data_IF_126601562793
#
_entry.id   IF_126601562793
#
_cell.length_a   1.000
_cell.length_b   1.000
_cell.length_c   1.000
_cell.angle_alpha   90.00
_cell.angle_beta   90.00
_cell.angle_gamma   90.00
#
_symmetry.space_group_name_H-M   'P 1'
#
loop_
_entity.id
_entity.type
_entity.pdbx_description
1 polymer ?
#
# COMPACT_ATOMS: atom_id res chain seq x y z
N UNK A 1 -44.17 -0.27 53.92
CA UNK A 1 -43.47 1.51 53.41
C UNK A 1 -41.93 0.20 53.07
N UNK A 2 -42.25 -0.69 52.08
CA UNK A 2 -41.25 -0.43 50.39
C UNK A 2 -39.95 -1.02 50.44
N UNK A 3 -39.60 -2.60 50.74
CA UNK A 3 -38.43 -3.13 49.83
C UNK A 3 -38.84 -3.09 48.84
N UNK A 4 -38.34 -2.79 47.95
CA UNK A 4 -38.06 -2.64 46.45
C UNK A 4 -36.75 -3.54 46.10
N UNK A 5 -36.81 -5.00 45.57
CA UNK A 5 -36.04 -6.09 45.18
C UNK A 5 -36.26 -5.78 43.46
N UNK A 6 -35.04 -5.15 42.64
CA UNK A 6 -35.51 -5.36 41.50
C UNK A 6 -34.68 -6.35 40.88
N UNK A 7 -35.13 -7.24 40.36
CA UNK A 7 -35.11 -8.54 39.55
C UNK A 7 -34.63 -7.87 37.93
N UNK A 8 -33.32 -7.91 37.59
CA UNK A 8 -32.67 -8.87 36.23
C UNK A 8 -32.99 -8.07 34.89
N UNK A 9 -32.11 -7.87 34.36
CA UNK A 9 -31.94 -7.74 32.75
C UNK A 9 -30.52 -7.83 32.44
N UNK A 10 -29.92 -9.24 32.66
CA UNK A 10 -28.78 -9.20 31.79
C UNK A 10 -29.10 -9.42 30.24
N UNK A 11 -29.08 -8.45 29.71
CA UNK A 11 -29.57 -8.60 27.96
C UNK A 11 -28.24 -9.59 27.39
N UNK A 12 -28.09 -10.92 27.16
CA UNK A 12 -27.38 -11.54 26.58
C UNK A 12 -27.35 -10.77 25.17
N UNK A 13 -26.57 -10.27 24.29
CA UNK A 13 -26.43 -10.11 23.26
C UNK A 13 -25.62 -11.35 22.45
N UNK A 14 -26.50 -11.90 21.71
CA UNK A 14 -25.67 -13.02 20.94
C UNK A 14 -24.84 -12.74 20.06
N UNK A 15 -23.71 -12.22 20.16
CA UNK A 15 -22.81 -11.57 18.81
C UNK A 15 -22.88 -12.60 18.03
N UNK A 16 -24.07 -12.37 16.84
CA UNK A 16 -23.36 -12.92 15.94
C UNK A 16 -22.47 -13.42 15.07
N UNK A 17 -21.77 -14.66 15.49
CA UNK A 17 -20.33 -14.87 15.06
C UNK A 17 -20.22 -14.92 13.31
N UNK A 18 -19.98 -14.11 12.54
CA UNK A 18 -19.76 -13.69 11.18
C UNK A 18 -18.33 -14.21 10.79
N UNK A 19 -18.42 -15.42 9.86
CA UNK A 19 -17.28 -15.99 9.38
C UNK A 19 -15.93 -14.50 9.15
N UNK A 20 -14.97 -14.63 9.27
CA UNK A 20 -13.87 -13.90 8.86
C UNK A 20 -13.82 -14.00 7.14
N UNK A 21 -13.66 -12.90 6.41
CA UNK A 21 -13.61 -12.76 5.56
C UNK A 21 -11.85 -12.94 4.87
N UNK A 22 -11.77 -13.58 4.42
CA UNK A 22 -10.14 -14.11 3.50
C UNK A 22 -10.45 -14.13 2.37
N UNK A 23 -9.17 -13.20 1.69
CA UNK A 23 -9.46 -12.83 0.08
C UNK A 23 -7.81 -13.88 0.06
N UNK A 24 -8.13 -14.98 -1.31
CA UNK A 24 -7.16 -15.91 -1.41
C UNK A 24 -5.68 -14.43 -2.11
N UNK A 25 -5.80 -14.06 -2.44
CA UNK A 25 -4.67 -12.75 -2.89
C UNK A 25 -3.81 -12.03 -1.39
N UNK A 26 -4.46 -12.68 -0.28
CA UNK A 26 -3.80 -12.04 0.97
C UNK A 26 -3.13 -13.65 1.80
N UNK A 27 -3.19 -14.48 1.06
CA UNK A 27 -2.76 -15.49 1.62
C UNK A 27 -1.44 -16.08 0.56
N UNK A 28 -0.05 -16.26 1.47
CA UNK A 28 1.09 -16.33 1.03
C UNK A 28 1.94 -17.37 1.65
N UNK A 29 2.20 -18.08 0.82
CA UNK A 29 2.86 -19.61 1.11
C UNK A 29 1.71 -20.43 1.65
N UNK A 30 0.37 -20.43 1.58
CA UNK A 30 -0.63 -21.14 2.12
C UNK A 30 -0.58 -20.37 3.97
N UNK A 31 0.47 -20.21 4.17
CA UNK A 31 0.30 -20.40 5.93
C UNK A 31 0.16 -19.15 6.26
N UNK A 32 0.49 -17.97 5.49
CA UNK A 32 0.61 -16.43 6.18
C UNK A 32 -0.85 -15.89 5.66
N UNK A 33 -0.87 -14.65 6.15
CA UNK A 33 -2.19 -13.93 5.72
C UNK A 33 -2.22 -12.73 6.21
N UNK A 34 -2.06 -11.79 4.65
CA UNK A 34 -1.47 -10.06 5.25
C UNK A 34 -3.00 -9.56 5.90
N UNK A 35 -2.61 -8.43 6.53
CA UNK A 35 -3.55 -7.73 7.60
C UNK A 35 -2.62 -6.04 7.23
N UNK A 36 -3.28 -5.48 7.95
CA UNK A 36 -3.35 -4.00 9.09
C UNK A 36 -3.03 -4.41 10.17
N UNK A 37 -1.45 -4.01 10.41
CA UNK A 37 -1.25 -3.84 11.65
C UNK A 37 -1.18 -2.52 12.64
N UNK A 38 -0.82 -2.90 13.73
CA UNK A 38 -0.70 -1.52 14.64
C UNK A 38 0.85 -2.36 15.66
N UNK A 39 2.17 -1.33 15.19
CA UNK A 39 2.91 -1.74 16.26
C UNK A 39 3.56 -1.14 17.01
N UNK A 40 4.24 -1.36 18.13
CA UNK A 40 5.19 -0.84 18.94
C UNK A 40 6.21 -1.32 19.30
N UNK A 41 7.54 -0.02 19.62
CA UNK A 41 8.56 -0.84 19.96
C UNK A 41 9.05 -0.16 21.36
N UNK A 42 8.70 -1.57 22.13
CA UNK A 42 9.33 -1.08 23.64
C UNK A 42 10.54 -0.38 24.21
N UNK A 43 11.98 -0.62 23.28
CA UNK A 43 13.00 0.30 22.98
C UNK A 43 12.73 1.47 23.38
N UNK A 44 11.69 1.91 22.17
CA UNK A 44 12.25 3.47 22.11
C UNK A 44 10.53 4.02 22.00
N UNK A 45 9.72 3.35 22.54
CA UNK A 45 8.46 4.20 22.73
C UNK A 45 7.31 4.62 20.94
N UNK A 46 8.52 3.95 20.33
CA UNK A 46 7.53 4.04 18.75
C UNK A 46 6.28 3.58 18.33
N UNK A 47 5.28 4.14 18.28
CA UNK A 47 4.68 3.39 17.67
C UNK A 47 3.95 3.73 16.04
N UNK A 48 4.04 2.83 15.27
CA UNK A 48 3.62 2.46 13.96
C UNK A 48 2.50 1.61 13.20
N UNK A 49 2.23 2.01 11.87
CA UNK A 49 1.03 1.28 11.01
C UNK A 49 1.76 0.82 10.45
N UNK A 50 1.23 -0.36 9.99
CA UNK A 50 2.16 -1.32 8.81
C UNK A 50 0.56 -1.89 7.76
N UNK A 51 0.59 -1.73 6.83
CA UNK A 51 -0.62 -2.43 5.51
C UNK A 51 0.04 -3.46 5.70
N UNK A 52 0.74 -4.09 5.71
CA UNK A 52 1.35 -5.39 5.30
C UNK A 52 1.80 -6.18 6.59
N UNK A 53 0.95 -6.61 7.74
CA UNK A 53 1.31 -7.61 8.64
C UNK A 53 1.17 -8.73 8.62
N UNK A 54 2.26 -9.49 8.56
CA UNK A 54 1.84 -11.46 8.03
C UNK A 54 1.79 -11.84 9.38
N UNK A 55 0.47 -12.76 9.62
CA UNK A 55 0.07 -13.28 10.48
C UNK A 55 -0.22 -14.79 10.14
N UNK A 56 -0.27 -15.99 11.17
CA UNK A 56 -0.44 -17.17 10.79
C UNK A 56 -2.24 -17.09 10.28
N UNK A 57 -2.39 -18.02 9.02
CA UNK A 57 -3.46 -18.21 8.33
C UNK A 57 -4.58 -18.71 9.26
N UNK A 58 -4.12 -19.14 9.88
CA UNK A 58 -5.10 -20.34 10.92
C UNK A 58 -5.63 -19.26 11.76
N UNK A 59 -4.58 -18.21 12.37
CA UNK A 59 -4.78 -18.06 13.88
C UNK A 59 -5.81 -16.68 13.32
N UNK A 60 -5.75 -16.01 12.30
CA UNK A 60 -6.73 -15.22 11.65
C UNK A 60 -8.00 -15.71 11.39
N UNK A 61 -8.14 -16.75 10.69
CA UNK A 61 -9.48 -17.80 10.58
C UNK A 61 -10.23 -17.72 11.92
N UNK A 62 -9.00 -18.06 13.10
CA UNK A 62 -9.63 -18.42 14.33
C UNK A 62 -9.85 -17.01 15.26
N UNK A 63 -9.73 -15.93 14.69
CA UNK A 63 -10.08 -14.47 15.35
C UNK A 63 -8.82 -14.47 16.53
N UNK A 64 -7.86 -14.95 16.30
CA UNK A 64 -6.88 -14.82 17.92
C UNK A 64 -6.64 -13.31 18.05
N UNK A 65 -6.88 -12.53 18.93
CA UNK A 65 -6.22 -11.31 19.25
C UNK A 65 -4.39 -11.25 18.95
N UNK A 66 -4.14 -9.83 19.09
CA UNK A 66 -3.13 -9.72 18.39
C UNK A 66 -2.02 -10.10 20.10
N UNK A 67 -2.53 -10.06 20.91
CA UNK A 67 -1.66 -10.30 22.57
C UNK A 67 -1.26 -12.05 22.60
N UNK A 68 -2.47 -12.63 22.27
CA UNK A 68 -2.79 -14.00 22.32
C UNK A 68 -1.81 -14.66 20.75
N UNK A 69 -1.13 -13.77 20.49
CA UNK A 69 0.08 -14.56 19.30
C UNK A 69 0.90 -14.64 19.89
N UNK A 70 1.65 -15.74 19.34
CA UNK A 70 2.82 -16.36 19.56
C UNK A 70 4.14 -15.30 19.02
N UNK A 71 4.99 -15.52 18.85
CA UNK A 71 6.15 -14.91 18.32
C UNK A 71 6.26 -15.29 16.98
N UNK A 72 6.16 -17.43 16.73
CA UNK A 72 5.93 -17.79 15.45
C UNK A 72 5.17 -17.25 14.41
N UNK A 73 3.86 -16.93 15.21
CA UNK A 73 2.35 -17.38 14.57
C UNK A 73 1.86 -15.75 13.97
N UNK A 74 3.31 -14.42 14.24
CA UNK A 74 3.23 -13.43 13.10
C UNK A 74 4.84 -12.83 12.38
N UNK A 75 4.79 -12.15 11.90
CA UNK A 75 6.31 -11.66 11.25
C UNK A 75 6.58 -10.60 11.91
N UNK A 76 7.54 -10.54 12.76
CA UNK A 76 8.22 -9.52 13.34
C UNK A 76 8.48 -7.97 12.64
N UNK A 77 8.07 -7.29 12.87
CA UNK A 77 8.70 -5.60 12.25
C UNK A 77 9.99 -5.03 12.99
N UNK A 78 10.72 -4.68 11.99
CA UNK A 78 12.06 -3.67 12.54
C UNK A 78 11.37 -2.74 13.13
N UNK A 79 11.72 -1.68 14.10
CA UNK A 79 10.85 -0.34 14.21
C UNK A 79 11.96 0.33 13.25
N UNK A 80 11.40 1.36 12.90
CA UNK A 80 12.01 2.56 11.81
C UNK A 80 12.45 3.55 12.40
N UNK A 81 12.67 3.55 13.98
CA UNK A 81 13.25 4.72 14.69
C UNK A 81 14.63 4.08 15.26
N UNK A 82 14.54 3.17 15.65
CA UNK A 82 15.85 2.54 16.65
C UNK A 82 16.61 1.48 15.75
N UNK A 83 15.68 1.09 14.81
CA UNK A 83 16.24 -0.32 14.10
C UNK A 83 16.38 -1.83 14.93
N UNK A 84 15.66 -1.31 16.15
CA UNK A 84 15.12 -2.38 17.13
C UNK A 84 14.04 -3.97 16.55
N UNK A 85 14.68 -5.42 17.04
CA UNK A 85 13.65 -5.92 16.37
C UNK A 85 12.40 -6.44 17.23
N UNK A 86 12.87 -5.62 18.85
CA UNK A 86 11.72 -6.07 19.47
C UNK A 86 10.41 -4.88 19.47
N UNK A 87 10.00 -5.87 18.23
CA UNK A 87 8.38 -5.30 18.21
C UNK A 87 7.27 -5.82 18.62
N UNK A 88 6.10 -5.02 18.70
CA UNK A 88 4.98 -5.85 19.53
C UNK A 88 4.17 -5.05 18.16
N UNK A 89 3.09 -6.42 18.29
CA UNK A 89 2.34 -6.35 17.21
C UNK A 89 0.63 -5.58 18.36
N UNK A 90 -0.10 -4.75 18.82
CA UNK A 90 -1.03 -4.09 19.28
C UNK A 90 -2.35 -4.62 19.31
N UNK A 91 -2.80 -4.33 17.44
CA UNK A 91 -3.92 -5.16 16.75
C UNK A 91 -3.48 -5.05 15.58
N UNK A 92 -4.31 -6.23 15.20
CA UNK A 92 -4.34 -5.97 13.47
C UNK A 92 -6.32 -6.43 13.38
N UNK A 93 -6.25 -5.64 11.46
CA UNK A 93 -7.40 -5.72 10.86
C UNK A 93 -7.12 -5.79 9.85
N UNK A 94 -8.48 -6.89 9.08
CA UNK A 94 -8.83 -7.19 7.55
C UNK A 94 -8.24 -5.90 6.94
N UNK A 95 -6.86 -6.75 6.14
CA UNK A 95 -6.71 -5.59 5.15
C UNK A 95 -8.47 -4.58 4.07
N UNK A 96 -8.04 -3.68 4.08
CA UNK A 96 -9.59 -2.59 3.08
C UNK A 96 -9.26 -3.89 2.10
N UNK A 97 -10.42 -3.34 1.04
CA UNK A 97 -10.54 -3.60 -0.30
C UNK A 97 -9.48 -2.55 -0.98
N UNK A 98 -8.84 -1.60 -0.43
CA UNK A 98 -8.15 -0.93 -0.77
C UNK A 98 -6.64 -0.74 -1.08
N UNK A 99 -6.62 -1.93 -0.36
CA UNK A 99 -5.11 -2.44 0.12
C UNK A 99 -4.60 -3.53 -0.24
N UNK A 100 -5.78 -4.31 -0.66
CA UNK A 100 -5.65 -5.44 -1.43
C UNK A 100 -5.27 -5.17 -2.74
N UNK A 101 -3.76 -5.52 -2.86
CA UNK A 101 -3.03 -5.35 -4.16
C UNK A 101 -4.26 -6.10 -5.72
N UNK A 102 -4.31 -5.31 -6.67
CA UNK A 102 -5.08 -5.99 -7.69
C UNK A 102 -3.82 -6.64 -8.24
N UNK A 103 -4.60 -7.38 -9.01
CA UNK A 103 -4.17 -8.70 -9.89
C UNK A 103 -2.52 -7.35 -10.62
N UNK A 104 -1.86 -8.05 -11.04
CA UNK A 104 -0.36 -7.19 -12.05
C UNK A 104 -1.48 -7.57 -13.07
N UNK A 105 -1.33 -6.31 -14.03
CA UNK A 105 -2.08 -5.93 -15.19
C UNK A 105 -1.10 -5.97 -16.05
N UNK A 106 -1.23 -6.36 -17.31
CA UNK A 106 0.09 -7.31 -18.15
C UNK A 106 -0.12 -5.33 -19.24
N UNK A 107 -0.95 -4.59 -19.30
CA UNK A 107 -0.62 -3.16 -19.89
C UNK A 107 -0.23 -2.32 -18.88
N UNK A 108 0.41 -2.44 -17.90
CA UNK A 108 0.84 -1.87 -16.98
C UNK A 108 2.61 -1.95 -16.83
N UNK A 109 3.06 -3.31 -17.73
CA UNK A 109 4.14 -3.78 -18.02
C UNK A 109 5.32 -3.34 -18.90
N UNK A 110 5.67 -2.40 -18.96
CA UNK A 110 6.92 -2.08 -19.89
C UNK A 110 8.22 -3.10 -19.82
N UNK A 111 8.82 -3.04 -21.14
CA UNK A 111 9.70 -4.04 -21.07
C UNK A 111 11.25 -2.60 -22.11
N UNK A 112 12.22 -2.83 -20.76
CA UNK A 112 12.79 -2.17 -21.89
C UNK A 112 14.24 -2.77 -22.55
N UNK A 113 15.31 -2.08 -23.14
CA UNK A 113 15.85 -3.01 -24.03
C UNK A 113 16.78 -4.28 -23.61
N UNK A 114 16.96 -4.44 -22.59
CA UNK A 114 17.94 -5.49 -21.48
C UNK A 114 16.72 -6.07 -21.18
N UNK A 115 15.27 -6.53 -21.21
CA UNK A 115 14.27 -7.17 -21.36
C UNK A 115 14.00 -7.57 -19.90
N UNK A 116 14.09 -6.40 -18.96
CA UNK A 116 13.34 -6.16 -17.50
C UNK A 116 12.69 -5.57 -17.61
N UNK A 117 11.13 -6.41 -16.75
CA UNK A 117 9.67 -6.01 -16.85
C UNK A 117 9.87 -4.89 -16.27
N UNK A 118 9.61 -4.07 -16.00
CA UNK A 118 9.23 -2.69 -15.32
C UNK A 118 7.13 -2.50 -15.06
N UNK A 119 7.04 -2.26 -13.88
CA UNK A 119 5.48 -2.27 -13.53
C UNK A 119 5.27 -0.92 -12.93
N UNK A 120 4.02 -0.35 -14.03
CA UNK A 120 3.77 1.19 -13.47
C UNK A 120 2.82 1.60 -12.29
N UNK A 121 3.14 1.83 -11.37
CA UNK A 121 2.41 2.13 -10.69
C UNK A 121 1.98 3.52 -9.75
N UNK A 122 1.56 3.97 -9.11
CA UNK A 122 1.37 5.28 -8.42
C UNK A 122 2.52 5.33 -7.54
N UNK A 123 3.27 6.70 -7.49
CA UNK A 123 4.42 6.80 -6.66
C UNK A 123 3.79 8.38 -5.59
N UNK A 124 4.87 8.03 -4.33
CA UNK A 124 5.27 9.84 -3.54
C UNK A 124 5.95 9.70 -3.43
N UNK A 125 6.57 10.84 -4.46
CA UNK A 125 7.92 11.70 -4.53
C UNK A 125 8.51 12.58 -2.88
N UNK A 126 9.49 12.80 -3.08
CA UNK A 126 9.99 14.11 -2.07
C UNK A 126 11.21 14.33 -3.03
N UNK A 127 11.86 16.10 -2.88
CA UNK A 127 12.75 16.31 -3.45
C UNK A 127 14.10 15.78 -2.40
N UNK A 128 15.07 15.33 -3.33
CA UNK A 128 16.45 14.96 -2.35
C UNK A 128 16.93 16.28 -2.09
N UNK A 129 16.41 17.67 -2.23
CA UNK A 129 17.60 18.73 -1.81
C UNK A 129 16.82 19.23 -0.12
N UNK A 130 17.99 19.60 0.35
CA UNK A 130 17.83 19.91 2.18
C UNK A 130 17.14 21.17 2.03
N UNK A 131 16.81 21.95 0.89
CA UNK A 131 16.29 22.87 0.91
C UNK A 131 14.78 23.04 0.35
N UNK A 132 14.38 22.00 -0.08
CA UNK A 132 13.34 21.67 -1.07
C UNK A 132 12.53 20.45 -0.44
N UNK A 133 12.85 19.69 0.85
CA UNK A 133 12.14 18.93 1.77
C UNK A 133 10.92 18.86 1.92
N UNK A 134 10.03 19.80 1.83
CA UNK A 134 8.78 20.14 2.37
C UNK A 134 7.65 19.62 0.92
N UNK A 135 8.92 19.53 -0.09
CA UNK A 135 7.84 19.73 -1.52
C UNK A 135 7.76 17.77 -1.93
N UNK A 136 6.27 17.43 -1.45
CA UNK A 136 6.08 16.40 -2.03
C UNK A 136 4.81 16.40 -3.10
N UNK A 137 5.21 15.17 -4.30
CA UNK A 137 4.34 15.45 -4.74
C UNK A 137 4.10 13.45 -5.30
N UNK A 138 2.74 13.62 -6.32
CA UNK A 138 2.61 12.31 -6.48
C UNK A 138 2.18 12.42 -8.48
N UNK A 139 2.38 10.49 -8.61
CA UNK A 139 3.03 10.30 -10.51
C UNK A 139 2.25 8.65 -10.39
N UNK A 140 1.50 9.32 -11.38
CA UNK A 140 1.10 7.84 -12.11
C UNK A 140 2.05 7.71 -13.10
N UNK A 141 3.24 7.66 -13.55
CA UNK A 141 4.38 7.60 -13.95
C UNK A 141 5.16 7.33 -13.18
N UNK A 142 5.29 6.63 -12.81
CA UNK A 142 6.04 6.07 -11.54
C UNK A 142 5.88 4.02 -12.34
N UNK A 143 7.78 4.16 -12.23
CA UNK A 143 8.07 2.12 -12.65
C UNK A 143 9.03 1.82 -11.52
N UNK A 144 8.81 0.51 -11.67
CA UNK A 144 9.01 -0.31 -10.46
C UNK A 144 9.67 -1.27 -11.13
N UNK A 145 10.89 -2.13 -10.49
CA UNK A 145 10.86 -3.92 -11.10
C UNK A 145 9.77 -4.72 -10.94
N UNK A 146 9.55 -5.36 -11.68
CA UNK A 146 7.92 -6.29 -11.65
C UNK A 146 8.36 -7.05 -10.90
N UNK A 147 9.72 -7.58 -10.72
CA UNK A 147 10.36 -8.34 -9.35
C UNK A 147 10.02 -8.17 -8.45
N UNK A 148 10.51 -6.72 -8.15
CA UNK A 148 10.58 -6.05 -6.74
C UNK A 148 9.43 -5.30 -6.36
N UNK A 149 8.36 -4.96 -7.07
CA UNK A 149 6.82 -4.97 -7.03
C UNK A 149 6.51 -6.29 -6.19
N UNK A 150 6.83 -7.58 -7.11
CA UNK A 150 6.21 -8.97 -6.63
C UNK A 150 6.81 -9.33 -5.44
N UNK A 151 7.62 -9.34 -5.49
CA UNK A 151 8.50 -9.17 -3.82
C UNK A 151 8.10 -8.44 -2.73
N UNK A 152 7.68 -7.43 -2.85
CA UNK A 152 7.28 -6.13 -2.15
C UNK A 152 7.83 -5.64 -1.70
N UNK A 153 9.15 -4.98 -1.95
CA UNK A 153 10.06 -4.47 -1.40
C UNK A 153 9.34 -2.69 -1.18
N UNK A 154 9.76 -2.44 0.07
CA UNK A 154 9.39 -1.19 0.06
C UNK A 154 10.10 0.17 -0.53
N UNK A 155 9.76 1.40 -0.91
CA UNK A 155 10.23 2.08 -1.09
C UNK A 155 11.53 2.36 -0.75
N UNK A 156 11.56 2.30 0.76
CA UNK A 156 12.70 2.36 1.27
C UNK A 156 13.68 2.00 0.90
N UNK A 157 14.15 0.34 0.58
CA UNK A 157 14.61 -0.82 0.63
C UNK A 157 15.08 -0.88 -1.08
N UNK A 158 14.04 0.04 -2.28
CA UNK A 158 14.39 0.08 -3.49
C UNK A 158 15.77 1.23 -3.43
N UNK A 159 16.69 0.61 -4.92
CA UNK A 159 17.90 1.62 -5.37
C UNK A 159 17.38 1.97 -6.32
N UNK A 160 17.52 3.84 -6.61
CA UNK A 160 17.22 4.25 -7.70
C UNK A 160 17.88 3.87 -8.78
N UNK A 161 17.16 4.14 -9.93
CA UNK A 161 17.43 3.45 -11.34
C UNK A 161 17.97 1.87 -11.69
N UNK A 162 17.92 1.24 -10.35
CA UNK A 162 18.54 0.12 -10.43
C UNK A 162 16.78 -0.83 -10.28
N UNK A 163 16.02 -0.38 -9.16
CA UNK A 163 14.74 -0.66 -8.81
C UNK A 163 13.67 -0.21 -9.00
N UNK A 164 13.81 1.39 -9.52
CA UNK A 164 12.37 2.13 -10.15
C UNK A 164 13.55 3.46 -10.27
N UNK A 165 12.72 3.70 -11.70
CA UNK A 165 13.38 4.85 -12.51
C UNK A 165 12.89 6.24 -11.77
N UNK A 166 14.19 6.69 -11.92
CA UNK A 166 14.35 7.93 -10.68
C UNK A 166 13.45 9.32 -11.45
N UNK A 167 12.83 10.14 -10.90
CA UNK A 167 12.10 11.44 -11.51
C UNK A 167 12.52 12.89 -10.98
N UNK A 168 12.78 13.64 -11.43
CA UNK A 168 13.44 15.02 -11.22
C UNK A 168 12.35 15.85 -10.45
N UNK A 169 12.88 16.70 -9.22
CA UNK A 169 12.08 17.46 -8.45
C UNK A 169 10.96 18.62 -9.30
N UNK A 170 10.05 18.41 -8.91
CA UNK A 170 9.02 19.08 -9.72
C UNK A 170 9.02 20.83 -9.47
N UNK A 171 9.85 20.91 -8.21
CA UNK A 171 9.97 22.71 -8.01
C UNK A 171 11.02 23.19 -8.75
N UNK A 172 10.63 24.43 -8.91
CA UNK A 172 11.34 25.53 -10.34
C UNK A 172 12.20 26.38 -9.17
N UNK A 173 11.88 26.43 -7.81
CA UNK A 173 13.37 26.89 -6.86
C UNK A 173 14.24 25.90 -6.36
N UNK A 174 13.45 24.19 -7.14
CA UNK A 174 14.76 23.45 -6.73
C UNK A 174 15.50 23.09 -7.69
N UNK A 175 16.05 23.99 -8.48
CA UNK A 175 16.99 23.37 -10.09
C UNK A 175 17.33 21.94 -10.19
N UNK A 176 16.82 21.29 -10.67
CA UNK A 176 16.74 20.02 -11.26
C UNK A 176 17.17 18.97 -10.41
N UNK A 177 16.75 18.85 -9.30
CA UNK A 177 17.64 18.48 -7.47
C UNK A 177 16.64 16.87 -7.57
N UNK A 178 17.09 15.36 -7.76
CA UNK A 178 16.48 14.49 -8.09
C UNK A 178 15.54 14.47 -7.24
N UNK A 179 14.75 13.43 -7.70
CA UNK A 179 13.58 12.84 -6.48
C UNK A 179 13.73 11.59 -5.87
N UNK A 180 13.43 11.22 -4.78
CA UNK A 180 13.58 9.83 -4.26
C UNK A 180 11.99 9.37 -4.30
N UNK A 181 11.84 8.50 -4.47
CA UNK A 181 10.23 7.58 -3.93
C UNK A 181 10.36 7.11 -2.77
N UNK A 182 9.42 7.99 -1.86
CA UNK A 182 9.26 8.09 -0.84
C UNK A 182 8.15 6.70 -0.18
N UNK A 183 6.74 5.91 -1.55
CA UNK A 183 5.79 5.40 -1.51
C UNK A 183 5.35 5.03 -2.70
N UNK A 184 5.05 3.67 -2.82
CA UNK A 184 4.15 3.29 -4.08
C UNK A 184 3.32 2.47 -3.64
N UNK A 185 2.17 2.78 -4.66
CA UNK A 185 1.00 1.60 -4.88
C UNK A 185 0.59 1.04 -5.78
N UNK A 186 0.33 0.10 -6.28
CA UNK A 186 -0.91 -0.37 -7.20
C UNK A 186 -1.45 0.88 -8.12
N UNK A 187 -1.72 1.44 -9.64
CA UNK A 187 -2.14 1.98 -10.25
C UNK A 187 -3.78 1.34 -10.19
N UNK A 188 -4.87 2.32 -9.37
CA UNK A 188 -6.76 1.62 -9.36
C UNK A 188 -7.22 2.72 -10.45
N UNK A 189 -7.75 1.79 -11.09
CA UNK A 189 -9.06 2.43 -11.77
C UNK A 189 -9.80 3.29 -11.14
N UNK A 190 -9.66 5.03 -11.66
CA UNK A 190 -10.04 5.71 -10.82
C UNK A 190 -11.69 5.46 -10.98
N UNK A 191 -12.18 5.83 -9.32
CA UNK A 191 -13.83 5.48 -9.63
C UNK A 191 -14.76 7.10 -9.94
N UNK A 192 -14.11 8.11 -10.02
CA UNK A 192 -15.19 9.33 -10.65
C UNK A 192 -15.34 9.37 -12.09
N UNK A 193 -16.55 9.53 -11.68
CA UNK A 193 -17.77 9.54 -13.05
C UNK A 193 -17.90 10.83 -13.39
N UNK A 194 -16.61 11.63 -12.59
CA UNK A 194 -15.82 13.20 -13.85
C UNK A 194 -14.87 12.86 -14.16
N UNK A 195 -14.55 11.71 -15.03
CA UNK A 195 -13.47 11.99 -15.53
C UNK A 195 -13.19 12.85 -16.18
N UNK A 196 -11.79 14.08 -15.87
CA UNK A 196 -12.02 14.84 -17.96
C UNK A 196 -11.70 14.67 -18.54
N UNK A 197 -12.78 14.65 -19.72
CA UNK A 197 -12.33 13.98 -20.81
C UNK A 197 -11.29 13.87 -21.50
N UNK A 198 -10.61 12.96 -21.96
CA UNK A 198 -9.03 11.95 -22.25
C UNK A 198 -8.99 13.53 -23.46
N UNK A 199 -7.93 14.29 -23.11
CA UNK A 199 -7.49 15.54 -24.05
C UNK A 199 -6.67 14.59 -24.96
N UNK A 200 -6.79 13.85 -26.40
CA UNK A 200 -6.12 13.22 -27.27
C UNK A 200 -4.76 13.97 -27.61
N UNK A 201 -4.85 15.71 -27.90
CA UNK A 201 -3.63 15.91 -28.38
C UNK A 201 -3.13 16.12 -26.80
N UNK A 202 -2.97 15.40 -25.25
CA UNK A 202 -1.64 15.16 -24.78
C UNK A 202 -1.55 14.15 -25.11
N UNK A 203 -1.96 12.92 -25.42
CA UNK A 203 -1.83 11.44 -25.33
C UNK A 203 -0.79 11.02 -26.65
N UNK A 204 -0.03 10.78 -26.78
CA UNK A 204 0.51 10.47 -28.02
C UNK A 204 -0.10 9.10 -28.64
N UNK A 205 -0.93 8.18 -27.88
CA UNK A 205 -0.92 7.15 -28.60
C UNK A 205 -2.52 7.73 -28.83
N UNK A 206 -3.02 8.47 -28.84
CA UNK A 206 -4.62 8.71 -29.36
C UNK A 206 -4.14 9.21 -31.04
N UNK A 207 -4.68 8.48 -32.29
CA UNK A 207 -4.53 8.68 -33.68
C UNK A 207 -4.53 10.39 -33.48
N UNK A 208 -3.78 11.35 -33.56
CA UNK A 208 -3.92 12.41 -34.18
C UNK A 208 -4.80 11.96 -35.51
N UNK A 209 -6.31 12.23 -35.83
CA UNK A 209 -6.61 12.44 -36.95
C UNK A 209 -7.10 13.84 -37.34
N UNK A 210 -6.59 14.66 -37.99
CA UNK A 210 -7.01 15.88 -38.58
C UNK A 210 -8.20 15.21 -39.38
N UNK A 211 -9.74 15.43 -39.32
CA UNK A 211 -10.30 15.58 -40.11
C UNK A 211 -10.45 16.77 -40.96
N UNK A 212 -9.80 16.34 -42.59
CA UNK A 212 -9.69 17.34 -43.47
C UNK A 212 -11.43 17.13 -43.65
N UNK A 213 -12.04 18.21 -43.70
CA UNK A 213 -13.49 18.50 -44.35
C UNK A 213 -13.10 18.95 -46.19
N UNK A 214 -13.12 17.84 -46.85
CA UNK A 214 -13.10 18.10 -48.51
C UNK A 214 -14.41 19.48 -48.50
N UNK A 215 -14.12 19.93 -49.81
CA UNK A 215 -14.56 21.08 -50.30
C UNK A 215 -16.22 20.74 -50.93
N UNK A 216 -17.07 21.04 -50.74
CA UNK A 216 -18.56 21.10 -51.58
C UNK A 216 -19.22 23.08 -51.27
#
# INVERSE_FOLDING_TARGET
MTDETTESASSNTTEEVTEPIVHDKLISRRIWYYVFGEWSCPDCENEWTHKRTRINLSKYKNRVKADDLQDNERVKQQCRKCSSKNSKLIKYSPLSSEDIKPPVRDHLIWKDAERNEWYRVYGTWDCDNNNCETIRWTSAYTFVLLSKYLEEISAADLTRDTHYWGQDCKSTQCNSSRGTLKEYRPLRRGSSKNRPRHLGTFCHKCPVSPCVQTEL
#
